data_IF_603343189960
#
_entry.id   IF_603343189960
#
_cell.length_a   1.000
_cell.length_b   1.000
_cell.length_c   1.000
_cell.angle_alpha   90.00
_cell.angle_beta   90.00
_cell.angle_gamma   90.00
#
_symmetry.space_group_name_H-M   'P 1'
#
loop_
_entity.id
_entity.type
_entity.pdbx_description
1 polymer ?
#
# COMPACT_ATOMS: atom_id res chain seq x y z
N UNK A 1 17.44 -8.05 0.28
CA UNK A 1 18.09 -7.68 -0.99
C UNK A 1 19.12 -8.18 -1.34
N UNK A 2 20.33 -8.39 -0.56
CA UNK A 2 21.09 -9.58 -1.18
C UNK A 2 20.73 -10.77 -2.10
N UNK A 3 19.55 -11.52 -1.34
CA UNK A 3 19.04 -12.73 -1.83
C UNK A 3 18.56 -12.49 -3.11
N UNK A 4 17.91 -11.24 -3.16
CA UNK A 4 17.50 -10.85 -4.87
C UNK A 4 18.16 -10.52 -5.43
N UNK A 5 19.32 -9.87 -5.10
CA UNK A 5 20.69 -10.08 -6.41
C UNK A 5 21.14 -10.85 -6.56
N UNK A 6 21.12 -11.91 -5.75
CA UNK A 6 22.33 -13.12 -5.83
C UNK A 6 21.19 -13.61 -6.60
N UNK A 7 19.88 -14.27 -6.89
CA UNK A 7 19.29 -15.00 -7.71
C UNK A 7 18.91 -14.18 -8.63
N UNK A 8 19.06 -12.90 -8.73
CA UNK A 8 19.07 -12.52 -10.64
C UNK A 8 20.32 -12.44 -11.26
N UNK A 9 21.43 -12.52 -10.31
CA UNK A 9 22.61 -13.06 -11.01
C UNK A 9 22.55 -14.45 -11.54
N UNK A 10 22.11 -15.29 -10.87
CA UNK A 10 22.07 -16.50 -11.20
C UNK A 10 21.25 -17.13 -12.22
N UNK A 11 20.26 -16.59 -12.22
CA UNK A 11 19.36 -16.55 -13.92
C UNK A 11 20.05 -16.03 -14.67
N UNK A 12 21.09 -14.96 -15.07
CA UNK A 12 21.45 -14.51 -15.68
C UNK A 12 23.04 -15.77 -16.10
N UNK A 13 23.71 -16.09 -15.00
CA UNK A 13 24.78 -16.82 -15.34
C UNK A 13 23.96 -18.03 -15.49
N UNK A 14 22.70 -19.04 -15.53
CA UNK A 14 22.41 -19.50 -15.64
C UNK A 14 21.62 -19.89 -17.06
N UNK A 15 21.36 -18.79 -17.76
CA UNK A 15 20.65 -18.27 -18.93
C UNK A 15 19.23 -18.79 -18.98
N UNK A 16 18.58 -18.84 -17.44
CA UNK A 16 17.22 -18.92 -17.62
C UNK A 16 16.34 -17.64 -17.94
N UNK A 17 16.96 -16.49 -18.04
CA UNK A 17 17.08 -15.27 -18.32
C UNK A 17 17.61 -14.76 -19.52
N UNK A 18 17.59 -13.89 -20.57
CA UNK A 18 18.53 -13.58 -21.53
C UNK A 18 18.53 -11.68 -20.98
N UNK A 19 19.67 -11.41 -20.64
CA UNK A 19 19.76 -9.76 -20.35
C UNK A 19 18.79 -8.79 -21.01
N UNK A 20 18.58 -8.89 -22.53
CA UNK A 20 17.10 -8.49 -22.65
C UNK A 20 15.64 -8.53 -22.32
N UNK A 21 15.27 -9.66 -21.93
CA UNK A 21 13.95 -9.81 -21.42
C UNK A 21 14.32 -9.62 -19.66
N UNK A 22 15.29 -9.43 -18.67
CA UNK A 22 15.43 -9.21 -17.86
C UNK A 22 15.96 -7.80 -17.58
N UNK A 23 15.62 -6.92 -18.55
CA UNK A 23 15.35 -5.46 -18.90
C UNK A 23 14.33 -5.03 -18.81
N UNK A 24 13.77 -5.72 -20.13
CA UNK A 24 11.84 -5.49 -20.26
C UNK A 24 10.92 -6.01 -19.06
N UNK A 25 11.64 -6.80 -17.93
CA UNK A 25 10.93 -7.15 -16.82
C UNK A 25 11.09 -6.46 -15.61
N UNK A 26 11.95 -4.99 -15.82
CA UNK A 26 11.90 -3.94 -14.59
C UNK A 26 10.46 -3.19 -14.87
N UNK A 27 10.06 -2.74 -13.56
CA UNK A 27 8.83 -2.01 -13.80
C UNK A 27 9.12 -0.53 -13.56
N UNK A 28 9.76 0.27 -14.37
CA UNK A 28 9.79 1.82 -14.45
C UNK A 28 8.99 2.46 -13.94
N UNK A 29 7.93 1.99 -14.00
CA UNK A 29 6.37 3.15 -13.23
C UNK A 29 7.01 2.81 -12.10
N UNK A 30 6.74 1.47 -11.53
CA UNK A 30 7.02 1.61 -9.92
C UNK A 30 8.48 1.78 -9.39
N UNK A 31 9.33 2.07 -10.17
CA UNK A 31 10.72 2.73 -10.06
C UNK A 31 10.56 4.19 -9.42
N UNK A 32 9.84 4.75 -10.47
CA UNK A 32 9.80 6.35 -10.59
C UNK A 32 8.32 6.45 -9.32
N UNK A 33 7.39 5.57 -9.07
CA UNK A 33 6.87 6.00 -7.94
C UNK A 33 7.51 6.01 -6.34
N UNK A 34 8.73 5.07 -6.46
CA UNK A 34 9.24 5.18 -5.53
C UNK A 34 10.20 6.06 -5.37
N UNK A 35 10.90 6.77 -6.36
CA UNK A 35 11.68 7.86 -6.12
C UNK A 35 10.62 9.11 -5.74
N UNK A 36 9.41 9.21 -6.43
CA UNK A 36 8.37 10.83 -6.14
C UNK A 36 8.22 10.46 -5.00
N UNK A 37 7.87 9.37 -4.21
CA UNK A 37 7.12 9.16 -3.05
C UNK A 37 8.59 9.72 -1.96
N UNK A 38 9.84 9.23 -2.03
CA UNK A 38 10.79 9.93 -1.39
C UNK A 38 10.65 11.70 -1.73
N UNK A 39 10.53 12.33 -2.69
CA UNK A 39 10.31 13.27 -2.85
C UNK A 39 9.15 14.02 -2.29
N UNK A 40 8.07 13.42 -2.33
CA UNK A 40 6.97 13.78 -1.36
C UNK A 40 6.41 13.96 0.15
N UNK A 41 7.45 12.37 0.31
CA UNK A 41 7.90 12.46 1.79
C UNK A 41 8.48 13.92 2.31
N UNK A 42 9.30 14.22 1.99
CA UNK A 42 10.66 15.65 2.37
C UNK A 42 9.78 16.90 1.84
N UNK A 43 8.67 16.79 0.95
CA UNK A 43 7.78 18.05 0.62
C UNK A 43 7.08 18.32 1.92
N UNK A 44 6.10 16.48 1.98
CA UNK A 44 5.55 16.83 3.52
C UNK A 44 5.91 17.17 4.60
N UNK A 45 7.11 16.46 5.16
CA UNK A 45 7.71 17.38 6.69
C UNK A 45 7.95 18.63 5.87
N UNK A 46 8.75 19.29 5.27
CA UNK A 46 8.58 20.51 4.78
C UNK A 46 7.92 21.57 4.94
N UNK A 47 6.38 21.21 4.64
CA UNK A 47 5.31 21.65 4.79
C UNK A 47 4.49 21.77 6.53
N UNK A 48 5.57 20.42 7.16
CA UNK A 48 4.50 20.14 8.17
C UNK A 48 3.20 19.83 8.09
N UNK A 49 2.67 19.29 6.66
CA UNK A 49 1.71 18.68 6.47
C UNK A 49 1.24 17.71 6.61
N UNK A 50 2.65 16.69 7.09
CA UNK A 50 2.38 15.30 7.24
C UNK A 50 1.92 15.31 8.87
N UNK A 51 2.65 16.21 9.79
CA UNK A 51 2.41 16.37 10.65
C UNK A 51 0.85 16.87 11.80
N UNK A 52 0.38 17.74 10.44
CA UNK A 52 -0.88 18.21 10.37
C UNK A 52 -1.89 17.25 10.40
N UNK A 53 -1.83 15.94 9.13
CA UNK A 53 -2.78 15.24 9.49
C UNK A 53 -2.58 14.12 10.17
N UNK A 54 -1.10 13.77 10.97
CA UNK A 54 -1.64 13.41 11.70
C UNK A 54 -1.78 13.47 12.85
N UNK A 55 -1.84 14.82 13.33
CA UNK A 55 -2.48 15.45 14.61
C UNK A 55 -3.82 15.44 14.37
N UNK A 56 -4.55 15.84 12.96
CA UNK A 56 -6.14 15.10 12.71
C UNK A 56 -6.54 14.32 13.00
N UNK A 57 -5.96 12.96 12.83
CA UNK A 57 -6.09 11.63 13.22
C UNK A 57 -6.20 11.20 14.35
N UNK A 58 -4.76 11.68 14.81
CA UNK A 58 -4.77 11.22 16.04
C UNK A 58 -6.06 12.43 16.88
N UNK A 59 -6.51 13.19 16.67
CA UNK A 59 -7.41 14.07 17.21
C UNK A 59 -8.88 13.62 17.25
N UNK A 60 -8.93 12.78 16.13
CA UNK A 60 -10.41 12.38 16.19
C UNK A 60 -10.47 10.62 16.52
N UNK A 61 -9.09 9.94 16.65
CA UNK A 61 -8.47 8.52 17.01
C UNK A 61 -8.41 8.72 18.65
N UNK A 62 -8.17 9.62 19.22
CA UNK A 62 -7.26 9.46 20.79
C UNK A 62 -5.43 9.24 20.50
N UNK A 63 -5.27 8.87 21.51
CA UNK A 63 -4.18 8.17 21.41
C UNK A 63 -3.99 6.44 21.28
N UNK A 64 -5.22 6.11 20.92
CA UNK A 64 -4.91 4.93 20.42
C UNK A 64 -4.31 4.57 19.56
N UNK A 65 -3.43 3.24 19.91
CA UNK A 65 -2.71 3.16 18.62
C UNK A 65 -3.16 1.98 18.12
N UNK A 66 -4.34 1.34 18.20
CA UNK A 66 -4.94 0.81 17.34
C UNK A 66 -5.96 1.75 16.52
N UNK A 67 -6.45 2.44 17.23
CA UNK A 67 -7.68 3.34 16.07
C UNK A 67 -7.42 3.93 15.06
N UNK A 68 -5.54 4.53 15.37
CA UNK A 68 -4.63 5.28 14.19
C UNK A 68 -4.52 4.10 13.35
N UNK A 69 -4.08 3.07 13.88
CA UNK A 69 -3.87 1.76 12.65
C UNK A 69 -5.13 1.59 11.99
N UNK A 70 -6.23 1.64 12.43
CA UNK A 70 -7.50 1.23 11.58
C UNK A 70 -7.75 2.48 10.61
N UNK A 71 -7.37 3.54 11.36
CA UNK A 71 -7.86 4.78 10.11
C UNK A 71 -6.78 5.18 9.19
N UNK A 72 -5.49 4.47 9.44
CA UNK A 72 -4.29 4.40 8.35
C UNK A 72 -5.30 2.89 7.58
N UNK A 73 -4.99 2.06 7.83
CA UNK A 73 -5.86 1.36 7.33
C UNK A 73 -7.10 1.26 6.00
N UNK A 74 -7.99 2.11 6.40
CA UNK A 74 -9.60 2.83 5.90
C UNK A 74 -8.44 3.44 4.93
N UNK A 75 -7.77 4.93 5.27
CA UNK A 75 -7.55 5.66 4.48
C UNK A 75 -6.35 5.12 3.27
N UNK A 76 -6.08 4.03 3.62
CA UNK A 76 -5.28 3.36 2.63
C UNK A 76 -5.83 2.78 1.14
N UNK A 77 -7.17 2.04 1.71
CA UNK A 77 -7.80 1.28 0.84
C UNK A 77 -8.54 2.37 -0.16
N UNK A 78 -9.15 3.61 0.97
CA UNK A 78 -9.72 5.11 -0.26
C UNK A 78 -8.66 5.05 -1.40
N UNK A 79 -7.53 5.67 -0.72
CA UNK A 79 -6.70 5.70 -1.67
C UNK A 79 -5.92 5.44 -2.74
N UNK A 80 -6.36 3.54 -2.72
CA UNK A 80 -6.16 2.69 -3.53
C UNK A 80 -7.38 2.70 -4.15
N UNK A 81 -8.33 2.56 -4.29
CA UNK A 81 -9.71 2.96 -5.01
C UNK A 81 -9.53 4.23 -6.41
N UNK A 82 -8.86 5.11 -6.09
CA UNK A 82 -8.23 6.31 -6.92
C UNK A 82 -7.07 6.30 -7.77
N UNK A 83 -6.13 5.68 -6.92
CA UNK A 83 -4.89 5.86 -7.61
C UNK A 83 -4.20 4.28 -7.84
N UNK A 84 -3.39 3.73 -8.15
CA UNK A 84 -2.59 2.50 -8.46
C UNK A 84 -1.97 2.22 -6.93
N UNK A 85 -1.92 0.54 -6.53
CA UNK A 85 -1.60 0.13 -5.19
C UNK A 85 -0.04 0.53 -5.05
N UNK A 86 0.50 0.53 -5.75
CA UNK A 86 1.81 0.66 -5.40
C UNK A 86 2.17 2.53 -4.58
N UNK A 87 1.24 3.85 -5.41
CA UNK A 87 1.26 4.74 -5.37
C UNK A 87 0.78 5.17 -4.38
N UNK A 88 0.02 4.57 -3.96
CA UNK A 88 -1.15 4.50 -2.34
C UNK A 88 -0.80 4.09 -1.31
N UNK A 89 0.34 3.04 -1.21
CA UNK A 89 1.00 2.59 0.12
C UNK A 89 2.31 3.68 -0.49
N UNK A 90 2.69 3.85 -0.80
CA UNK A 90 4.25 4.80 -1.04
C UNK A 90 4.09 6.14 -0.09
N UNK A 91 2.78 6.54 -0.67
CA UNK A 91 2.05 7.99 -0.21
C UNK A 91 1.51 7.80 1.33
N UNK A 92 0.94 6.63 1.30
CA UNK A 92 0.51 7.01 2.50
C UNK A 92 1.70 6.33 4.21
N UNK A 93 2.72 5.86 3.22
CA UNK A 93 4.09 5.76 4.43
C UNK A 93 4.55 6.56 5.02
N UNK A 94 4.94 7.39 4.67
CA UNK A 94 5.32 9.16 5.35
C UNK A 94 4.18 9.93 6.41
N UNK A 95 2.98 9.40 5.85
CA UNK A 95 1.88 9.99 7.25
C UNK A 95 1.91 9.14 8.50
N UNK A 96 2.15 7.69 8.00
CA UNK A 96 2.17 6.54 9.05
C UNK A 96 3.47 7.04 10.05
N UNK A 97 4.94 7.28 9.40
CA UNK A 97 6.00 7.80 10.06
C UNK A 97 5.82 8.72 10.95
N UNK A 98 4.98 9.66 9.95
CA UNK A 98 4.84 10.62 11.45
C UNK A 98 3.46 10.48 12.42
N UNK A 99 2.80 9.68 12.25
CA UNK A 99 1.77 9.32 13.23
C UNK A 99 1.87 8.04 14.25
N UNK A 100 2.96 7.60 13.60
CA UNK A 100 3.70 6.38 14.94
C UNK A 100 4.52 7.24 15.45
N UNK A 101 5.41 8.50 14.70
CA UNK A 101 6.57 8.93 15.65
C UNK A 101 5.72 10.35 16.78
N UNK A 102 4.56 10.80 16.34
CA UNK A 102 3.33 10.85 17.31
C UNK A 102 2.59 10.54 18.76
N UNK A 103 2.72 9.01 17.95
CA UNK A 103 2.00 8.14 19.14
C UNK A 103 3.20 7.65 20.15
N UNK A 104 4.89 7.70 19.97
CA UNK A 104 5.98 7.06 20.19
C UNK A 104 5.46 5.14 19.84
N UNK A 105 5.03 5.07 18.95
CA UNK A 105 4.85 3.27 18.47
C UNK A 105 5.89 2.79 17.42
N UNK A 106 5.66 1.92 17.33
CA UNK A 106 6.92 1.20 16.10
C UNK A 106 5.76 1.05 14.92
N UNK A 107 6.69 1.67 13.81
CA UNK A 107 5.77 1.96 12.49
C UNK A 107 5.87 0.60 11.57
N UNK A 108 6.11 -0.64 12.14
CA UNK A 108 6.22 -1.59 11.68
C UNK A 108 4.92 -2.18 10.96
N UNK A 109 3.73 -2.52 12.28
CA UNK A 109 2.84 -2.54 12.50
C UNK A 109 1.74 -2.00 11.15
N UNK A 110 2.08 -0.41 11.28
CA UNK A 110 1.11 0.32 10.24
C UNK A 110 1.75 0.45 9.17
N UNK A 111 3.05 -0.21 8.59
CA UNK A 111 3.59 -0.23 7.09
C UNK A 111 2.81 -1.87 7.14
N UNK A 112 2.65 -2.49 7.69
CA UNK A 112 2.24 -3.94 7.00
C UNK A 112 0.41 -3.67 7.38
N UNK A 113 0.04 -3.16 8.01
CA UNK A 113 -1.85 -2.22 7.76
C UNK A 113 -1.67 -1.60 6.19
N UNK A 114 -0.92 -0.86 5.85
CA UNK A 114 -0.50 -0.54 4.38
C UNK A 114 -0.36 -1.08 3.56
N UNK A 115 0.31 -2.18 3.61
CA UNK A 115 0.63 -3.23 2.74
C UNK A 115 -0.91 -4.17 2.44
N UNK A 116 -0.79 -4.72 3.72
CA UNK A 116 -2.33 -5.23 3.47
C UNK A 116 -3.64 -4.59 2.50
N UNK A 117 -3.37 -3.15 2.87
CA UNK A 117 -4.90 -2.40 2.75
C UNK A 117 -4.74 -1.96 0.97
N UNK A 118 -3.09 -1.60 0.79
CA UNK A 118 -2.76 -1.34 -0.79
C UNK A 118 -2.96 -2.85 -1.86
N UNK A 119 -3.01 -4.20 -0.64
CA UNK A 119 -3.52 -5.85 -1.46
C UNK A 119 -4.81 -5.96 -1.72
N UNK A 120 -5.41 -4.95 -0.90
CA UNK A 120 -7.03 -5.14 -0.69
C UNK A 120 -8.03 -4.61 -1.78
N UNK A 121 -7.69 -4.38 -2.91
CA UNK A 121 -7.94 -3.56 -3.92
C UNK A 121 -9.26 -4.25 -4.88
N UNK A 122 -10.12 -5.22 -3.83
CA UNK A 122 -11.38 -5.92 -4.97
C UNK A 122 -12.50 -4.89 -5.06
N UNK A 123 -12.64 -3.23 -4.41
CA UNK A 123 -13.62 -2.52 -4.61
C UNK A 123 -13.71 -1.85 -6.24
N UNK A 124 -12.79 -1.71 -6.71
CA UNK A 124 -12.70 -1.37 -8.04
C UNK A 124 -11.87 -1.99 -9.16
N UNK A 125 -12.44 -1.80 -10.39
CA UNK A 125 -11.75 -2.54 -11.53
C UNK A 125 -10.40 -1.38 -12.02
N UNK A 126 -10.32 -0.27 -11.60
CA UNK A 126 -9.48 0.40 -11.95
C UNK A 126 -8.19 0.50 -11.47
N UNK A 127 -8.11 0.85 -10.27
CA UNK A 127 -7.29 0.79 -9.09
C UNK A 127 -5.83 -0.66 -9.22
N UNK A 128 -6.38 -1.94 -9.89
CA UNK A 128 -5.67 -2.97 -10.67
C UNK A 128 -5.19 -3.82 -11.45
N UNK A 129 -4.35 -3.87 -12.49
CA UNK A 129 -4.58 -4.45 -13.83
C UNK A 129 -5.03 -5.38 -14.22
N UNK A 130 -5.11 -6.36 -13.18
CA UNK A 130 -5.57 -7.75 -13.30
C UNK A 130 -6.83 -7.20 -13.41
N UNK A 131 -7.67 -6.81 -12.53
CA UNK A 131 -8.90 -5.98 -12.13
C UNK A 131 -9.30 -6.12 -13.63
N UNK A 132 -8.39 -5.09 -14.51
CA UNK A 132 -9.31 -4.42 -15.55
C UNK A 132 -9.06 -5.34 -16.78
N UNK A 133 -7.99 -6.27 -16.48
CA UNK A 133 -7.90 -7.78 -17.68
C UNK A 133 -8.92 -8.26 -17.79
N UNK A 134 -9.71 -8.92 -16.84
CA UNK A 134 -11.00 -9.31 -16.58
C UNK A 134 -12.28 -8.25 -16.82
N UNK A 135 -11.88 -7.17 -16.07
CA UNK A 135 -13.03 -6.43 -16.53
C UNK A 135 -14.14 -6.34 -18.09
N UNK A 136 -13.43 -6.04 -19.01
CA UNK A 136 -14.21 -6.64 -20.38
C UNK A 136 -14.22 -7.45 -21.18
N UNK A 137 -13.40 -8.47 -20.71
CA UNK A 137 -13.89 -9.73 -21.64
C UNK A 137 -14.84 -10.75 -20.94
N UNK A 138 -14.54 -10.00 -19.48
CA UNK A 138 -15.38 -11.44 -18.08
C UNK A 138 -16.97 -10.33 -17.98
N UNK A 139 -17.29 -9.26 -19.03
CA UNK A 139 -18.76 -8.49 -19.20
C UNK A 139 -19.16 -7.62 -18.01
N UNK A 140 -18.20 -7.52 -16.63
CA UNK A 140 -17.99 -7.68 -15.48
C UNK A 140 -18.77 -5.51 -16.06
N UNK A 141 -19.60 -5.14 -14.63
CA UNK A 141 -19.34 -3.99 -14.30
C UNK A 141 -19.17 -3.11 -13.21
N UNK A 142 -19.33 -1.66 -13.30
CA UNK A 142 -18.57 -1.26 -11.81
C UNK A 142 -19.37 -2.08 -11.01
N UNK A 143 -20.60 -1.71 -10.83
CA UNK A 143 -21.13 -2.03 -9.52
C UNK A 143 -20.87 -3.33 -9.20
N UNK A 144 -20.12 -4.58 -10.02
CA UNK A 144 -20.21 -5.71 -9.42
C UNK A 144 -18.95 -6.04 -8.40
N UNK A 145 -18.30 -4.70 -9.35
CA UNK A 145 -16.57 -4.63 -7.98
C UNK A 145 -16.95 -4.35 -6.72
N UNK A 146 -17.86 -3.70 -6.89
CA UNK A 146 -18.29 -2.34 -5.53
C UNK A 146 -19.23 -3.73 -4.78
N UNK A 147 -20.43 -4.35 -5.14
CA UNK A 147 -20.63 -5.19 -4.32
C UNK A 147 -20.18 -6.58 -3.93
N UNK A 148 -19.39 -7.28 -4.45
CA UNK A 148 -18.50 -7.85 -4.25
C UNK A 148 -17.16 -7.99 -3.04
N UNK A 149 -16.70 -6.98 -3.77
CA UNK A 149 -15.65 -6.01 -3.31
C UNK A 149 -15.21 -5.61 -2.00
N UNK A 150 -16.41 -4.76 -1.69
CA UNK A 150 -16.59 -4.16 -0.64
C UNK A 150 -16.74 -5.10 0.82
N UNK A 151 -17.50 -6.09 0.63
CA UNK A 151 -17.39 -7.38 1.79
C UNK A 151 -16.21 -7.96 1.68
N UNK A 152 -15.76 -8.51 0.52
CA UNK A 152 -14.06 -9.08 0.72
C UNK A 152 -13.14 -8.30 1.30
N UNK A 153 -13.32 -6.71 0.83
CA UNK A 153 -12.29 -5.88 1.45
C UNK A 153 -12.67 -5.96 3.10
N UNK A 154 -14.12 -5.89 3.35
CA UNK A 154 -14.09 -5.73 5.08
C UNK A 154 -13.49 -7.62 5.62
N UNK A 155 -13.85 -8.32 5.26
CA UNK A 155 -13.20 -9.48 5.20
C UNK A 155 -11.38 -9.57 5.80
N UNK A 156 -11.28 -8.76 4.60
CA UNK A 156 -9.49 -9.35 4.76
C UNK A 156 -8.82 -8.01 5.59
N UNK A 157 -9.71 -6.77 5.35
CA UNK A 157 -9.76 -6.37 6.61
C UNK A 157 -8.82 -6.59 8.49
N UNK A 158 -10.53 -7.33 8.56
CA UNK A 158 -10.88 -7.34 9.85
C UNK A 158 -9.84 -8.43 10.19
N UNK A 159 -9.25 -9.54 8.80
CA UNK A 159 -8.30 -10.59 9.17
C UNK A 159 -6.87 -9.97 9.21
N UNK A 160 -6.77 -8.98 8.58
CA UNK A 160 -5.44 -8.02 8.84
C UNK A 160 -5.04 -7.98 9.84
N UNK A 161 -6.11 -7.11 10.24
CA UNK A 161 -5.93 -6.11 11.54
C UNK A 161 -6.36 -6.91 12.60
N UNK A 162 -6.76 -7.82 12.93
CA UNK A 162 -6.85 -9.21 13.75
C UNK A 162 -5.70 -9.27 14.28
N UNK A 163 -4.74 -9.85 12.69
CA UNK A 163 -3.69 -10.33 13.08
C UNK A 163 -2.53 -9.82 13.53
N UNK A 164 -2.24 -8.32 13.04
CA UNK A 164 -1.90 -7.19 13.09
C UNK A 164 -1.62 -7.28 14.85
N UNK A 165 -2.90 -6.84 15.14
CA UNK A 165 -3.09 -6.44 16.66
C UNK A 165 -2.55 -7.27 17.52
N UNK A 166 -2.73 -8.80 17.03
CA UNK A 166 -2.30 -9.90 17.90
C UNK A 166 -1.20 -10.22 18.07
N UNK A 167 -0.54 -9.85 16.77
CA UNK A 167 1.48 -10.26 16.99
C UNK A 167 1.90 -8.66 17.67
N UNK A 168 0.95 -7.81 17.72
CA UNK A 168 2.24 -6.16 17.70
C UNK A 168 1.40 -5.63 19.27
N UNK A 169 0.58 -6.16 19.42
CA UNK A 169 -0.33 -5.50 21.01
C UNK A 169 -1.18 -6.47 22.15
#
# INVERSE_FOLDING_TARGET
FEAALGAAALMLLTRCVSIIGARQSIDWSVLLVIAAAFGIGSALQSTELALNIATAMVSLAGDSPVLNLVMIYLATVMFTAVINNNAAALLMFPIAQATTASLDTSIIPFAMAIMMAASAEFSTPIGYQTNLMVYGPGGYRFSDYLRVGLPLNAVVGCVSLGMILWLYF
#
